data_IF_215251929048
#
_entry.id   IF_215251929048
#
_cell.length_a   1.000
_cell.length_b   1.000
_cell.length_c   1.000
_cell.angle_alpha   90.00
_cell.angle_beta   90.00
_cell.angle_gamma   90.00
#
_symmetry.space_group_name_H-M   'P 1'
#
loop_
_entity.id
_entity.type
_entity.pdbx_description
1 polymer ?
#
# COMPACT_ATOMS: atom_id res chain seq x y z
N UNK A 1 26.22 45.20 20.30
CA UNK A 1 26.39 43.36 21.13
C UNK A 1 24.85 43.23 20.71
N UNK A 2 23.63 43.82 22.02
CA UNK A 2 22.56 44.02 21.88
C UNK A 2 21.41 43.51 20.72
N UNK A 3 21.71 44.48 19.91
CA UNK A 3 21.00 44.00 18.16
C UNK A 3 21.19 42.86 17.74
N UNK A 4 22.24 42.40 17.57
CA UNK A 4 23.11 41.53 16.98
C UNK A 4 22.38 40.13 17.96
N UNK A 5 22.36 40.10 18.69
CA UNK A 5 21.70 39.06 19.92
C UNK A 5 20.35 39.16 19.45
N UNK A 6 19.48 39.75 19.24
CA UNK A 6 18.20 40.09 19.16
C UNK A 6 17.84 39.26 17.86
N UNK A 7 18.46 39.23 16.45
CA UNK A 7 18.42 39.32 15.21
C UNK A 7 19.08 37.90 15.61
N UNK A 8 19.98 37.29 16.00
CA UNK A 8 20.28 35.97 15.77
C UNK A 8 18.54 34.97 16.42
N UNK A 9 18.48 35.89 17.96
CA UNK A 9 17.55 35.13 18.15
C UNK A 9 15.76 34.72 17.27
N UNK A 10 16.01 36.18 16.76
CA UNK A 10 14.86 36.20 15.85
C UNK A 10 14.85 34.46 14.22
N UNK A 11 15.71 34.79 14.24
CA UNK A 11 16.37 33.37 13.25
C UNK A 11 16.00 32.41 13.83
N UNK A 12 16.44 32.08 14.68
CA UNK A 12 16.00 30.39 15.84
C UNK A 12 14.80 30.18 15.67
N UNK A 13 13.62 31.22 15.80
CA UNK A 13 12.14 30.99 15.96
C UNK A 13 11.62 31.07 14.33
N UNK A 14 12.08 31.08 13.86
CA UNK A 14 11.61 31.13 12.27
C UNK A 14 11.76 29.75 11.55
N UNK A 15 12.78 28.88 12.29
CA UNK A 15 13.07 27.70 11.95
C UNK A 15 12.72 26.34 12.67
N UNK A 16 12.23 26.52 13.58
CA UNK A 16 10.75 25.57 14.11
C UNK A 16 10.12 25.82 13.93
N UNK A 17 9.19 26.62 12.40
CA UNK A 17 8.18 26.85 12.72
C UNK A 17 7.89 25.52 11.21
N UNK A 18 9.06 25.06 10.92
CA UNK A 18 9.50 24.63 9.43
C UNK A 18 8.82 22.75 9.49
N UNK A 19 8.22 22.25 10.68
CA UNK A 19 7.46 20.70 10.70
C UNK A 19 5.96 21.22 10.14
N UNK A 20 6.40 20.73 8.71
CA UNK A 20 5.34 20.67 7.64
C UNK A 20 4.28 19.23 8.55
N UNK A 21 3.28 19.41 9.07
CA UNK A 21 2.41 18.26 9.46
C UNK A 21 2.43 17.42 8.24
N UNK A 22 2.22 15.77 8.20
CA UNK A 22 1.56 15.09 7.30
C UNK A 22 0.83 15.48 6.15
N UNK A 23 0.53 15.54 5.06
CA UNK A 23 -0.18 16.00 4.11
C UNK A 23 -1.52 15.43 4.48
N UNK A 24 -2.81 16.21 4.99
CA UNK A 24 -4.27 15.72 5.71
C UNK A 24 -5.16 15.02 4.04
N UNK A 25 -4.23 16.04 2.69
CA UNK A 25 -4.89 15.80 1.70
C UNK A 25 -3.92 14.84 0.66
N UNK A 26 -4.34 13.75 0.02
CA UNK A 26 -3.62 13.10 -1.22
C UNK A 26 -4.34 13.48 -2.44
N UNK A 27 -3.04 14.01 -3.33
CA UNK A 27 -3.37 14.20 -4.81
C UNK A 27 -4.25 12.69 -5.32
N UNK A 28 -5.07 13.08 -5.88
CA UNK A 28 -6.06 11.98 -6.26
C UNK A 28 -5.16 10.97 -7.27
N UNK A 29 -3.68 11.38 -7.63
CA UNK A 29 -2.52 10.56 -8.34
C UNK A 29 -1.69 10.07 -7.73
N UNK A 30 -1.65 10.65 -6.53
CA UNK A 30 -0.46 10.06 -6.12
C UNK A 30 -0.44 9.09 -5.27
N UNK A 31 0.55 7.65 -5.58
CA UNK A 31 0.66 6.46 -5.46
C UNK A 31 1.26 6.57 -4.09
N UNK A 32 0.89 5.89 -2.75
CA UNK A 32 1.61 5.73 -1.96
C UNK A 32 1.93 4.07 -2.15
N UNK A 33 3.36 3.90 -1.68
CA UNK A 33 3.82 2.49 -1.97
C UNK A 33 3.50 1.45 -1.20
N UNK A 34 2.83 0.43 -0.99
CA UNK A 34 2.35 -0.29 0.17
C UNK A 34 3.86 -0.58 1.30
N UNK A 35 3.21 -0.68 2.46
CA UNK A 35 4.81 -0.54 3.57
C UNK A 35 3.98 -1.72 4.40
N UNK A 36 5.18 -2.53 4.81
CA UNK A 36 5.04 -3.66 5.65
C UNK A 36 4.78 -2.97 7.32
N UNK A 37 4.18 -3.54 7.95
CA UNK A 37 3.30 -3.67 9.49
C UNK A 37 4.01 -4.42 10.05
N UNK A 38 3.65 -5.88 9.50
CA UNK A 38 4.92 -6.88 10.44
C UNK A 38 3.89 -8.25 9.46
N UNK A 39 4.14 -9.64 10.30
CA UNK A 39 3.97 -10.74 10.11
C UNK A 39 3.16 -11.36 11.05
N UNK A 40 2.24 -12.05 10.16
CA UNK A 40 1.74 -13.16 11.28
C UNK A 40 2.27 -14.64 11.40
N UNK A 41 1.55 -14.75 12.59
CA UNK A 41 1.64 -16.12 12.92
C UNK A 41 2.28 -17.50 12.06
N UNK A 42 1.05 -17.07 10.83
CA UNK A 42 0.66 -18.76 10.06
C UNK A 42 1.64 -18.11 9.21
N UNK A 43 2.60 -17.18 8.85
CA UNK A 43 3.33 -16.81 7.48
C UNK A 43 2.79 -15.67 6.92
N UNK A 44 1.02 -15.27 7.32
CA UNK A 44 1.17 -14.09 6.10
C UNK A 44 2.07 -12.42 6.25
N UNK A 45 1.44 -11.74 5.55
CA UNK A 45 2.16 -10.53 5.96
C UNK A 45 1.22 -9.77 6.14
N UNK A 46 1.37 -9.09 7.48
CA UNK A 46 0.35 -7.64 7.20
C UNK A 46 0.97 -6.50 6.70
N UNK A 47 0.39 -5.65 5.98
CA UNK A 47 0.52 -4.70 4.97
C UNK A 47 -0.12 -3.13 5.14
N UNK A 48 0.25 -2.37 4.57
CA UNK A 48 -0.47 -1.50 4.80
C UNK A 48 -0.49 -0.83 3.39
N UNK A 49 -1.70 -0.29 3.02
CA UNK A 49 -1.91 -0.49 1.62
C UNK A 49 -2.67 0.72 1.47
N UNK A 50 -3.11 1.49 0.17
CA UNK A 50 -4.29 2.61 -0.06
C UNK A 50 -4.77 1.43 -1.25
N UNK A 51 -6.15 2.38 -1.86
CA UNK A 51 -6.72 2.05 -2.80
C UNK A 51 -7.69 3.34 -2.49
N UNK A 52 -8.13 3.43 -4.11
CA UNK A 52 -8.78 4.55 -4.58
C UNK A 52 -10.44 4.18 -5.30
N UNK A 53 -11.92 5.20 -4.85
CA UNK A 53 -12.80 4.61 -5.79
C UNK A 53 -14.28 5.65 -5.17
N UNK A 54 -14.76 5.65 -5.88
CA UNK A 54 -16.17 6.18 -5.74
C UNK A 54 -17.07 5.45 -5.10
N UNK A 55 -16.80 4.49 -3.88
CA UNK A 55 -17.30 4.02 -2.90
C UNK A 55 -16.37 3.61 -2.05
N UNK A 56 -16.51 3.76 -0.80
CA UNK A 56 -15.48 2.63 0.01
C UNK A 56 -15.24 1.35 -0.37
N UNK A 57 -16.36 0.40 -0.71
CA UNK A 57 -16.61 -0.83 -1.14
C UNK A 57 -15.34 -0.69 -2.31
N UNK A 58 -14.95 -0.05 -3.37
CA UNK A 58 -14.21 0.01 -4.49
C UNK A 58 -13.05 0.66 -4.28
N UNK A 59 -13.02 1.28 -3.07
CA UNK A 59 -11.23 1.47 -2.87
C UNK A 59 -10.86 0.70 -2.18
N UNK A 60 -11.63 -0.41 -1.36
CA UNK A 60 -11.02 -1.41 -0.37
C UNK A 60 -10.26 -2.51 -1.58
N UNK A 61 -11.78 -2.82 -2.74
CA UNK A 61 -10.83 -3.78 -3.62
C UNK A 61 -9.51 -3.34 -4.36
N UNK A 62 -9.57 -1.80 -4.81
CA UNK A 62 -8.67 -1.29 -5.02
C UNK A 62 -7.54 -1.43 -4.50
N UNK A 63 -7.23 -1.22 -3.04
CA UNK A 63 -6.36 -1.50 -2.29
C UNK A 63 -5.69 -3.01 -1.89
N UNK A 64 -6.30 -3.90 -2.22
CA UNK A 64 -6.58 -5.28 -2.02
C UNK A 64 -5.61 -5.67 -3.38
N UNK A 65 -6.11 -5.40 -4.33
CA UNK A 65 -5.38 -5.73 -5.60
C UNK A 65 -4.11 -5.20 -5.53
N UNK A 66 -3.82 -3.79 -5.20
CA UNK A 66 -2.41 -3.29 -5.14
C UNK A 66 -1.57 -3.96 -3.88
N UNK A 67 -2.56 -4.20 -2.94
CA UNK A 67 -1.37 -5.15 -1.73
C UNK A 67 -0.71 -6.56 -2.78
N UNK A 68 -1.66 -7.08 -3.01
CA UNK A 68 -1.22 -8.07 -3.88
C UNK A 68 -0.13 -8.24 -5.02
N UNK A 69 -0.84 -7.43 -6.18
CA UNK A 69 0.41 -6.44 -7.07
C UNK A 69 1.96 -6.37 -6.89
N UNK A 70 2.39 -5.49 -5.46
CA UNK A 70 3.24 -5.26 -5.28
C UNK A 70 3.63 -6.62 -4.26
N UNK A 71 3.27 -7.31 -3.81
CA UNK A 71 3.78 -8.72 -2.79
C UNK A 71 4.02 -9.40 -4.42
N UNK A 72 3.43 -9.44 -5.57
CA UNK A 72 3.79 -10.46 -6.61
C UNK A 72 4.82 -10.55 -6.91
N UNK A 73 5.01 -8.94 -7.66
CA UNK A 73 5.75 -8.18 -8.46
C UNK A 73 6.58 -7.31 -7.82
N UNK A 74 6.65 -6.40 -7.00
CA UNK A 74 7.43 -5.44 -6.94
C UNK A 74 8.20 -5.94 -5.36
N UNK A 75 7.61 -6.58 -4.64
CA UNK A 75 8.41 -6.91 -2.86
C UNK A 75 7.76 -5.58 -2.25
N UNK A 76 7.92 -5.76 -1.00
CA UNK A 76 7.59 -4.83 -0.02
C UNK A 76 9.00 -3.97 0.93
N UNK A 77 9.32 -2.75 0.34
CA UNK A 77 10.34 -2.41 1.08
C UNK A 77 10.46 -1.40 1.57
N UNK A 78 9.49 -0.90 2.08
CA UNK A 78 8.81 0.43 2.73
C UNK A 78 8.47 -0.15 4.52
N UNK A 79 8.54 0.17 5.25
CA UNK A 79 7.68 -0.14 6.71
C UNK A 79 8.65 -1.16 7.86
N UNK A 80 8.37 -1.77 8.01
CA UNK A 80 9.23 -2.91 9.26
C UNK A 80 10.07 -3.96 8.51
N UNK A 81 11.04 -4.14 8.79
CA UNK A 81 12.25 -5.28 8.30
C UNK A 81 11.52 -6.41 8.30
N UNK A 82 10.41 -6.67 9.07
CA UNK A 82 9.93 -8.46 9.07
C UNK A 82 9.01 -8.65 8.06
N UNK A 83 8.59 -7.95 6.92
CA UNK A 83 7.91 -8.83 5.97
C UNK A 83 9.22 -9.42 4.97
N UNK A 84 8.60 -9.96 3.84
CA UNK A 84 9.52 -10.54 2.77
C UNK A 84 9.48 -9.22 1.69
N UNK A 85 10.95 -8.43 1.65
CA UNK A 85 11.49 -7.43 0.73
C UNK A 85 10.93 -7.97 -0.83
N UNK A 86 11.58 -9.13 -0.75
CA UNK A 86 11.24 -9.55 -2.22
C UNK A 86 10.23 -10.31 -2.76
N UNK A 87 9.87 -10.18 -4.50
CA UNK A 87 8.47 -10.31 -4.89
C UNK A 87 8.57 -11.46 -4.88
N UNK A 88 7.58 -12.17 -4.90
CA UNK A 88 6.99 -13.77 -4.82
C UNK A 88 7.14 -14.35 -6.01
N UNK A 89 6.77 -13.17 -7.63
CA UNK A 89 7.20 -13.55 -8.84
C UNK A 89 8.24 -13.46 -9.14
N UNK A 90 9.59 -13.82 -9.42
CA UNK A 90 11.12 -13.60 -9.89
C UNK A 90 10.84 -13.47 -11.19
N UNK A 91 10.17 -13.40 -11.97
CA UNK A 91 10.07 -13.28 -13.47
C UNK A 91 9.61 -11.39 -13.91
N UNK A 92 10.48 -10.61 -14.05
CA UNK A 92 9.92 -9.67 -14.21
C UNK A 92 8.94 -9.49 -15.05
N UNK A 93 9.12 -10.27 -16.32
CA UNK A 93 8.01 -10.24 -17.28
C UNK A 93 6.76 -10.95 -16.98
N UNK A 94 6.87 -11.81 -15.82
CA UNK A 94 5.71 -12.64 -15.53
C UNK A 94 4.20 -12.03 -15.93
N UNK A 95 4.05 -10.62 -15.85
CA UNK A 95 2.47 -10.00 -15.66
C UNK A 95 2.54 -10.02 -17.59
N UNK A 96 3.68 -9.82 -18.59
CA UNK A 96 2.86 -9.71 -20.02
C UNK A 96 2.86 -11.77 -20.30
N UNK A 97 3.90 -11.73 -19.74
CA UNK A 97 3.87 -14.14 -20.03
C UNK A 97 2.42 -14.12 -19.83
N UNK A 98 2.00 -13.58 -18.77
CA UNK A 98 0.31 -14.17 -17.99
C UNK A 98 -0.28 -12.95 -18.06
N UNK A 99 -0.44 -12.38 -19.44
CA UNK A 99 -1.55 -11.37 -18.88
C UNK A 99 -2.81 -11.44 -18.67
N UNK A 100 -3.06 -12.49 -19.62
CA UNK A 100 -4.98 -12.86 -19.46
C UNK A 100 -5.23 -13.88 -17.95
N UNK A 101 -3.92 -14.16 -17.35
CA UNK A 101 -4.02 -14.79 -16.10
C UNK A 101 -4.46 -13.74 -15.21
N UNK A 102 -3.50 -13.22 -15.17
CA UNK A 102 -3.32 -11.75 -14.09
C UNK A 102 -4.49 -10.57 -14.53
N UNK A 103 -4.92 -10.84 -15.82
CA UNK A 103 -6.04 -9.93 -15.47
C UNK A 103 -6.92 -10.28 -15.33
N UNK A 104 -7.37 -11.98 -15.06
CA UNK A 104 -8.66 -12.54 -14.84
C UNK A 104 -8.73 -12.71 -13.33
N UNK A 105 -7.43 -12.97 -12.89
CA UNK A 105 -6.75 -12.92 -11.33
C UNK A 105 -7.07 -11.72 -10.59
N UNK A 106 -6.99 -10.84 -11.10
CA UNK A 106 -7.66 -9.33 -10.33
C UNK A 106 -8.42 -8.66 -10.85
N UNK A 107 -9.83 -9.42 -11.47
CA UNK A 107 -10.68 -9.15 -11.68
C UNK A 107 -11.60 -8.64 -10.55
N UNK A 108 -13.05 -8.23 -10.77
CA UNK A 108 -14.10 -8.13 -9.68
C UNK A 108 -14.13 -9.16 -8.57
N UNK A 109 -13.90 -10.19 -9.61
CA UNK A 109 -14.34 -11.92 -9.10
C UNK A 109 -12.93 -12.85 -8.85
N UNK A 110 -11.81 -12.18 -9.26
CA UNK A 110 -10.98 -12.87 -9.44
C UNK A 110 -10.16 -13.44 -8.05
N UNK A 111 -9.44 -14.57 -8.51
CA UNK A 111 -8.85 -15.13 -7.71
C UNK A 111 -8.12 -14.74 -6.27
N UNK A 112 -7.30 -13.32 -6.09
CA UNK A 112 -6.45 -12.69 -5.37
C UNK A 112 -7.63 -12.36 -4.39
N UNK A 113 -8.66 -12.43 -4.26
CA UNK A 113 -9.31 -11.86 -3.07
C UNK A 113 -9.60 -13.26 -1.99
N UNK A 114 -8.93 -14.52 -2.04
CA UNK A 114 -8.76 -15.53 -1.29
C UNK A 114 -7.58 -15.25 -0.26
N UNK A 115 -6.74 -14.85 -0.90
CA UNK A 115 -5.31 -14.20 -0.54
C UNK A 115 -5.42 -13.26 0.45
N UNK A 116 -6.37 -12.42 0.57
CA UNK A 116 -6.18 -10.98 1.05
C UNK A 116 -7.21 -10.38 1.90
N UNK A 117 -7.22 -10.94 3.38
CA UNK A 117 -8.05 -10.60 4.86
C UNK A 117 -7.84 -9.27 4.93
N UNK A 118 -9.07 -8.80 6.29
CA UNK A 118 -9.03 -8.46 7.11
C UNK A 118 -8.09 -8.42 8.49
N UNK A 119 -6.92 -7.45 9.05
CA UNK A 119 -6.74 -7.81 10.37
C UNK A 119 -7.88 -7.74 11.49
N UNK A 120 -7.93 -8.41 12.72
CA UNK A 120 -9.49 -8.46 13.30
C UNK A 120 -9.53 -7.35 14.11
N UNK A 121 -8.36 -6.66 13.87
CA UNK A 121 -8.72 -4.75 14.30
C UNK A 121 -8.04 -3.64 13.70
N UNK A 122 -8.51 -2.57 13.46
CA UNK A 122 -7.98 -1.33 13.45
C UNK A 122 -7.26 -1.74 11.21
N UNK A 123 -8.14 -2.24 10.56
CA UNK A 123 -8.13 -2.55 9.07
C UNK A 123 -8.31 -1.15 8.44
N UNK A 124 -9.00 -0.68 8.68
CA UNK A 124 -9.64 0.41 8.74
C UNK A 124 -8.80 1.92 8.82
N UNK A 125 -7.48 2.27 8.73
CA UNK A 125 -6.68 3.67 9.56
C UNK A 125 -6.98 4.67 9.02
N UNK A 126 -7.95 4.90 7.98
CA UNK A 126 -8.27 6.34 7.35
C UNK A 126 -8.68 6.82 6.42
N UNK A 127 -9.75 7.47 6.26
CA UNK A 127 -10.37 7.81 4.82
C UNK A 127 -9.56 9.85 4.92
N UNK A 128 -8.96 9.30 3.49
CA UNK A 128 -8.08 10.61 2.83
C UNK A 128 -9.15 11.40 2.03
N UNK A 129 -8.95 12.66 2.43
CA UNK A 129 -9.10 13.71 1.27
C UNK A 129 -8.54 13.91 0.30
N UNK A 130 -9.03 13.28 -0.93
CA UNK A 130 -8.35 13.64 -2.63
C UNK A 130 -8.82 14.97 -2.41
N UNK A 131 -7.88 15.65 -3.19
CA UNK A 131 -7.66 16.75 -4.16
C UNK A 131 -8.67 17.12 -4.92
N UNK A 132 -9.43 18.49 -4.70
CA UNK A 132 -10.99 18.69 -5.25
C UNK A 132 -11.09 18.35 -6.97
N UNK A 133 -10.11 17.68 -8.11
CA UNK A 133 -10.07 17.79 -8.96
C UNK A 133 -9.92 16.45 -9.53
N UNK A 134 -10.48 15.61 -8.15
CA UNK A 134 -10.77 13.85 -8.28
C UNK A 134 -12.10 13.84 -8.92
N UNK A 135 -12.21 13.34 -9.77
CA UNK A 135 -13.69 12.95 -10.33
C UNK A 135 -14.77 12.59 -9.36
N UNK A 136 -14.73 12.49 -7.67
CA UNK A 136 -15.49 12.37 -6.56
C UNK A 136 -15.18 11.12 -6.13
N UNK A 137 -13.75 10.45 -6.18
CA UNK A 137 -12.99 9.28 -5.76
C UNK A 137 -12.65 9.84 -4.18
N UNK A 138 -12.67 8.66 -3.38
CA UNK A 138 -11.91 9.04 -2.15
C UNK A 138 -10.86 8.28 -1.88
N UNK A 139 -10.23 8.27 -0.96
CA UNK A 139 -8.71 7.40 -1.05
C UNK A 139 -9.10 6.73 0.50
N UNK A 140 -8.40 5.29 0.38
CA UNK A 140 -8.49 4.78 1.83
C UNK A 140 -7.29 4.21 2.14
N UNK A 141 -6.68 4.13 3.51
CA UNK A 141 -5.55 3.81 4.23
C UNK A 141 -6.02 2.95 4.96
N UNK A 142 -5.54 1.29 4.37
CA UNK A 142 -6.03 0.23 5.06
C UNK A 142 -4.88 -1.01 5.46
N UNK A 143 -5.16 -1.51 6.78
CA UNK A 143 -3.86 -2.96 7.00
C UNK A 143 -4.56 -4.02 6.54
N UNK A 144 -4.00 -4.88 5.45
CA UNK A 144 -4.50 -6.16 4.78
C UNK A 144 -4.04 -6.54 5.81
N UNK A 145 -4.31 -8.79 6.16
CA UNK A 145 -3.27 -9.56 5.64
C UNK A 145 -3.45 -10.22 4.50
N UNK A 146 -2.10 -10.54 3.92
CA UNK A 146 -1.69 -11.18 2.62
C UNK A 146 -1.59 -12.97 3.11
N UNK A 147 -2.01 -13.49 2.58
CA UNK A 147 -1.69 -15.49 3.14
C UNK A 147 -0.29 -15.36 1.67
N UNK A 148 0.89 -15.14 2.40
CA UNK A 148 1.93 -15.33 1.26
C UNK A 148 1.98 -17.46 0.90
N UNK A 149 1.48 -17.97 1.64
CA UNK A 149 1.95 -19.67 1.36
C UNK A 149 1.11 -20.24 0.40
N UNK A 150 -0.43 -19.60 0.82
CA UNK A 150 -1.91 -19.94 -0.43
C UNK A 150 -1.30 -19.41 -1.77
N UNK A 151 -1.11 -18.20 -1.71
CA UNK A 151 -0.91 -17.23 -2.74
C UNK A 151 0.86 -18.06 -3.89
N UNK A 152 1.48 -18.05 -2.86
CA UNK A 152 2.79 -19.03 -3.60
C UNK A 152 2.27 -19.84 -4.08
N UNK A 153 1.64 -20.54 -3.45
CA UNK A 153 0.47 -22.41 -3.53
C UNK A 153 -0.09 -22.71 -4.82
N UNK A 154 -0.82 -21.05 -4.69
CA UNK A 154 -2.09 -20.87 -6.43
C UNK A 154 -1.24 -20.50 -7.38
N UNK A 155 0.17 -19.86 -7.17
CA UNK A 155 0.63 -19.52 -8.91
C UNK A 155 1.23 -20.87 -8.85
N UNK A 156 2.18 -21.56 -8.32
CA UNK A 156 2.95 -22.86 -8.86
C UNK A 156 1.97 -23.81 -9.37
N UNK A 157 0.75 -23.99 -8.60
CA UNK A 157 -0.51 -24.97 -8.98
C UNK A 157 -0.93 -24.83 -10.63
N UNK A 158 -0.53 -23.59 -10.36
CA UNK A 158 -1.35 -22.64 -12.33
C UNK A 158 0.01 -22.55 -12.71
N UNK A 159 0.97 -23.56 -12.43
CA UNK A 159 2.47 -23.31 -13.46
C UNK A 159 2.66 -21.80 -13.83
N UNK A 160 2.71 -20.93 -12.86
CA UNK A 160 2.88 -19.09 -13.02
C UNK A 160 4.20 -19.43 -12.78
N UNK A 161 4.48 -19.96 -11.48
CA UNK A 161 5.92 -20.55 -10.83
C UNK A 161 6.35 -21.38 -10.44
N UNK A 162 7.54 -21.75 -10.53
CA UNK A 162 8.57 -23.14 -10.07
C UNK A 162 8.27 -23.16 -8.58
#
# INVERSE_FOLDING_TARGET
MKITSVILSLVVVVLMSACKSKAKTISGYYNYATECVGKGYNGSQIVKTWGIGLSQHQAETDARIKAVDEILFKGIRNGSSDCLVRPLVSNPNAKRDHELYFNQFFSFNGGFQNYVTFPAKNWLERKLEINPVSDGKTAYELVVEVDMIGLKSHLQKDNIIQ
#
